data_IF_568180008557
#
_entry.id   IF_568180008557
#
_cell.length_a   1.000
_cell.length_b   1.000
_cell.length_c   1.000
_cell.angle_alpha   90.00
_cell.angle_beta   90.00
_cell.angle_gamma   90.00
#
_symmetry.space_group_name_H-M   'P 1'
#
loop_
_entity.id
_entity.type
_entity.pdbx_description
1 polymer ?
#
# COMPACT_ATOMS: atom_id res chain seq x y z
N UNK A 1 38.39 -29.78 -7.53
CA UNK A 1 37.00 -29.97 -7.89
C UNK A 1 35.61 -29.92 -7.28
N UNK A 2 35.56 -28.44 -7.13
CA UNK A 2 34.01 -28.43 -6.51
C UNK A 2 32.75 -29.00 -6.69
N UNK A 3 32.15 -30.33 -5.54
CA UNK A 3 31.38 -30.57 -5.85
C UNK A 3 30.23 -29.75 -5.28
N UNK A 4 29.30 -29.20 -6.03
CA UNK A 4 28.28 -28.76 -6.06
C UNK A 4 27.18 -29.92 -5.48
N UNK A 5 27.40 -30.34 -4.43
CA UNK A 5 26.15 -31.23 -4.27
C UNK A 5 24.98 -30.28 -3.70
N UNK A 6 23.41 -30.13 -3.90
CA UNK A 6 22.49 -29.53 -3.75
C UNK A 6 21.78 -30.38 -2.85
N UNK A 7 22.04 -30.68 -1.20
CA UNK A 7 21.44 -31.62 -0.81
C UNK A 7 20.09 -31.42 -0.14
N UNK A 8 19.24 -30.11 -0.58
CA UNK A 8 17.98 -29.62 0.11
C UNK A 8 17.11 -29.54 -1.82
N UNK A 9 16.50 -30.65 -1.70
CA UNK A 9 15.16 -31.14 -3.07
C UNK A 9 14.06 -30.41 -2.04
N UNK A 10 13.29 -29.69 -3.07
CA UNK A 10 12.20 -29.50 -3.11
C UNK A 10 10.96 -30.72 -2.70
N UNK A 11 10.60 -31.08 -1.99
CA UNK A 11 9.04 -32.14 -2.12
C UNK A 11 7.70 -31.23 -2.64
N UNK A 12 7.58 -30.83 -3.08
CA UNK A 12 6.29 -30.17 -4.30
C UNK A 12 6.08 -30.72 -5.56
N UNK A 13 5.00 -31.32 -5.72
CA UNK A 13 4.19 -32.16 -6.70
C UNK A 13 4.43 -31.55 -8.06
N UNK A 14 6.14 -31.58 -9.23
CA UNK A 14 6.39 -30.61 -9.92
C UNK A 14 7.11 -30.19 -10.56
N UNK A 15 8.06 -29.91 -8.87
CA UNK A 15 8.97 -28.46 -8.71
C UNK A 15 10.61 -29.73 -8.58
N UNK A 16 11.22 -29.17 -9.65
CA UNK A 16 12.58 -29.99 -9.79
C UNK A 16 13.99 -29.46 -9.30
N UNK A 17 13.28 -28.13 -8.17
CA UNK A 17 14.25 -27.39 -7.99
C UNK A 17 15.12 -27.72 -6.66
N UNK A 18 16.66 -27.77 -6.31
CA UNK A 18 17.20 -27.81 -5.32
C UNK A 18 18.42 -27.14 -4.96
N UNK A 19 18.34 -26.63 -3.85
CA UNK A 19 18.71 -25.86 -2.99
C UNK A 19 20.55 -26.29 -2.13
N UNK A 20 21.05 -25.40 -1.94
CA UNK A 20 22.73 -25.41 -1.40
C UNK A 20 22.12 -24.94 0.22
N UNK A 21 20.72 -24.70 0.94
CA UNK A 21 20.86 -24.79 1.77
C UNK A 21 19.54 -24.16 2.22
N UNK A 22 18.50 -25.25 3.39
CA UNK A 22 17.40 -25.17 4.41
C UNK A 22 17.12 -23.85 4.18
N UNK A 23 17.68 -22.46 4.06
CA UNK A 23 17.22 -21.28 4.16
C UNK A 23 16.26 -20.66 3.36
N UNK A 24 17.17 -21.38 2.11
CA UNK A 24 16.81 -20.65 0.71
C UNK A 24 15.45 -21.59 -0.05
N UNK A 25 15.50 -22.88 0.50
CA UNK A 25 14.81 -24.48 0.34
C UNK A 25 13.06 -23.62 1.45
N UNK A 26 13.15 -23.35 2.19
CA UNK A 26 12.02 -22.59 2.93
C UNK A 26 11.53 -21.15 2.86
N UNK A 27 12.66 -20.64 2.02
CA UNK A 27 12.37 -19.35 1.20
C UNK A 27 11.60 -19.65 -0.16
N UNK A 28 11.70 -20.66 -0.74
CA UNK A 28 11.33 -21.20 -2.10
C UNK A 28 10.01 -21.69 -1.94
N UNK A 29 9.73 -22.58 -0.76
CA UNK A 29 8.26 -22.92 -0.06
C UNK A 29 7.37 -21.68 -0.04
N UNK A 30 7.88 -20.75 0.33
CA UNK A 30 6.83 -19.49 0.39
C UNK A 30 6.80 -18.99 -0.09
N UNK A 31 6.69 -19.23 -1.61
CA UNK A 31 6.61 -18.60 -3.10
C UNK A 31 5.72 -20.00 -3.61
N UNK A 32 4.69 -19.68 -3.37
CA UNK A 32 3.40 -20.42 -4.22
C UNK A 32 3.89 -21.19 -5.81
N UNK A 33 3.71 -22.25 -5.85
CA UNK A 33 4.18 -22.59 -6.94
C UNK A 33 3.12 -22.19 -8.47
N UNK A 34 1.94 -21.65 -8.23
CA UNK A 34 1.09 -21.05 -8.97
C UNK A 34 0.31 -19.83 -8.40
N UNK A 35 0.11 -18.50 -8.82
CA UNK A 35 -0.76 -17.95 -8.21
C UNK A 35 -2.27 -18.09 -8.29
N UNK A 36 -2.98 -17.81 -6.73
CA UNK A 36 -4.11 -17.62 -6.72
C UNK A 36 -4.99 -17.64 -7.37
N UNK A 37 -4.95 -16.77 -8.12
CA UNK A 37 -6.17 -16.15 -9.52
C UNK A 37 -6.34 -17.28 -10.55
N UNK A 38 -7.60 -18.07 -10.35
CA UNK A 38 -7.84 -18.87 -11.49
C UNK A 38 -7.58 -18.19 -12.94
N UNK A 39 -7.03 -19.27 -14.12
CA UNK A 39 -6.54 -18.75 -15.07
C UNK A 39 -5.32 -18.27 -15.34
N UNK A 40 -4.33 -17.91 -14.67
CA UNK A 40 -3.00 -17.07 -14.17
C UNK A 40 -1.65 -18.14 -14.82
N UNK A 41 -1.44 -17.79 -15.36
CA UNK A 41 -0.20 -18.78 -16.24
C UNK A 41 1.17 -18.31 -15.08
N UNK A 42 1.32 -17.45 -13.95
CA UNK A 42 1.97 -17.12 -13.83
C UNK A 42 3.03 -18.06 -13.15
N UNK A 43 4.22 -18.64 -13.44
CA UNK A 43 5.17 -19.24 -12.73
C UNK A 43 6.12 -18.62 -11.46
N UNK A 44 5.83 -18.45 -10.83
CA UNK A 44 7.03 -17.53 -9.60
C UNK A 44 8.09 -18.44 -9.32
N UNK A 45 9.42 -17.24 -9.87
CA UNK A 45 11.08 -17.79 -9.15
C UNK A 45 10.74 -17.57 -8.40
N UNK A 46 10.98 -16.53 -7.17
CA UNK A 46 11.27 -15.69 -6.11
C UNK A 46 9.74 -15.47 -5.89
N UNK A 47 10.30 -15.22 -4.07
CA UNK A 47 9.22 -14.65 -3.50
C UNK A 47 8.82 -12.55 -4.15
N UNK A 48 9.83 -12.22 -4.08
CA UNK A 48 9.91 -10.73 -4.47
C UNK A 48 9.06 -10.95 -5.85
N UNK A 49 9.44 -11.55 -7.39
CA UNK A 49 8.29 -12.03 -8.42
C UNK A 49 7.05 -11.98 -7.92
N UNK A 50 6.55 -13.19 -7.23
CA UNK A 50 5.50 -13.17 -6.64
C UNK A 50 4.41 -12.28 -6.25
N UNK A 51 5.19 -11.50 -5.45
CA UNK A 51 4.58 -10.25 -4.42
C UNK A 51 4.32 -9.22 -5.45
N UNK A 52 5.43 -8.67 -6.85
CA UNK A 52 5.29 -8.21 -7.52
C UNK A 52 3.88 -8.37 -8.65
N UNK A 53 3.75 -9.56 -9.16
CA UNK A 53 2.76 -10.35 -9.77
C UNK A 53 1.29 -10.05 -9.21
N UNK A 54 1.41 -10.53 -7.93
CA UNK A 54 0.06 -10.53 -7.23
C UNK A 54 -0.41 -8.86 -7.40
N UNK A 55 0.26 -7.99 -7.82
CA UNK A 55 -0.02 -6.90 -7.75
C UNK A 55 -0.88 -6.18 -8.82
N UNK A 56 -0.82 -7.22 -9.90
CA UNK A 56 -1.38 -7.03 -11.13
C UNK A 56 -2.66 -7.70 -11.30
N UNK A 57 -3.20 -8.61 -10.52
CA UNK A 57 -4.45 -9.08 -10.13
C UNK A 57 -5.15 -8.55 -9.19
N UNK A 58 -4.91 -7.34 -8.70
CA UNK A 58 -5.34 -6.16 -7.96
C UNK A 58 -7.04 -5.63 -9.04
N UNK A 59 -7.83 -6.79 -8.76
CA UNK A 59 -9.22 -6.44 -8.96
C UNK A 59 -9.49 -4.78 -8.81
N UNK A 60 -9.71 -3.92 -9.43
CA UNK A 60 -10.48 -2.88 -9.48
C UNK A 60 -11.97 -3.03 -9.26
N UNK A 61 -12.28 -2.35 -7.88
CA UNK A 61 -13.77 -2.36 -7.91
C UNK A 61 -14.54 -1.38 -8.24
N UNK A 62 -15.24 -1.23 -8.62
CA UNK A 62 -16.52 -0.13 -9.01
C UNK A 62 -17.43 0.33 -8.54
N UNK A 63 -17.44 1.47 -8.05
CA UNK A 63 -18.21 2.25 -7.02
C UNK A 63 -20.47 1.45 -8.01
N UNK A 64 -21.02 1.33 -7.55
CA UNK A 64 -22.38 1.06 -8.20
C UNK A 64 -22.89 2.27 -9.13
N UNK A 65 -22.68 3.48 -8.33
CA UNK A 65 -23.37 5.30 -8.41
C UNK A 65 -22.58 5.96 -9.75
N UNK A 66 -21.51 5.59 -9.68
CA UNK A 66 -20.29 6.30 -10.63
C UNK A 66 -19.23 5.77 -11.21
N UNK A 67 -18.36 6.14 -12.46
CA UNK A 67 -17.55 4.97 -13.12
C UNK A 67 -16.22 5.05 -12.23
N UNK A 68 -15.86 5.67 -10.95
CA UNK A 68 -14.71 5.36 -10.03
C UNK A 68 -14.34 3.94 -9.69
N UNK A 69 -12.96 3.82 -10.02
CA UNK A 69 -12.68 2.45 -9.98
C UNK A 69 -11.77 2.71 -8.56
N UNK A 70 -11.84 1.79 -7.78
CA UNK A 70 -10.91 1.55 -6.41
C UNK A 70 -10.19 0.25 -6.22
N UNK A 71 -9.02 0.04 -5.52
CA UNK A 71 -8.45 -0.74 -5.59
C UNK A 71 -8.28 -1.51 -4.56
N UNK A 72 -9.65 -1.73 -3.83
CA UNK A 72 -10.48 -2.49 -2.60
C UNK A 72 -11.95 -2.02 -2.59
N UNK A 73 -12.44 -3.29 -1.59
CA UNK A 73 -13.31 -2.82 -1.13
C UNK A 73 -13.89 -1.78 -0.39
N UNK A 74 -13.04 -1.49 0.43
CA UNK A 74 -12.80 -0.21 1.48
C UNK A 74 -12.25 1.13 1.25
N UNK A 75 -11.87 1.23 -0.02
CA UNK A 75 -11.50 2.15 -0.87
C UNK A 75 -13.21 2.84 -1.91
N UNK A 76 -13.80 1.88 -2.01
CA UNK A 76 -14.98 2.11 -2.82
C UNK A 76 -15.80 2.83 -1.81
N UNK A 77 -16.06 1.80 -0.61
CA UNK A 77 -17.13 1.82 0.03
C UNK A 77 -17.03 3.76 1.31
N UNK A 78 -15.44 3.97 1.19
CA UNK A 78 -14.94 5.24 1.86
C UNK A 78 -15.46 6.35 0.69
N UNK A 79 -15.18 5.78 -0.63
CA UNK A 79 -15.65 6.42 -1.87
C UNK A 79 -17.40 7.21 -1.55
N UNK A 80 -18.24 6.15 -1.57
CA UNK A 80 -19.38 6.42 -1.48
C UNK A 80 -20.05 6.90 -0.36
N UNK A 81 -19.23 6.63 0.83
CA UNK A 81 -19.47 7.50 2.01
C UNK A 81 -19.44 8.85 1.80
N UNK A 82 -18.43 9.36 0.84
CA UNK A 82 -18.17 10.94 0.95
C UNK A 82 -18.23 11.31 -0.20
N UNK A 83 -19.13 10.64 -1.41
CA UNK A 83 -19.16 11.14 -2.53
C UNK A 83 -20.68 11.35 -2.59
N UNK A 84 -21.40 10.30 -1.98
CA UNK A 84 -22.72 9.60 -2.78
C UNK A 84 -23.88 10.07 -1.37
N UNK A 85 -23.19 9.73 -0.54
CA UNK A 85 -24.11 9.65 1.10
C UNK A 85 -24.18 11.18 0.95
N UNK A 86 -25.40 11.76 1.37
CA UNK A 86 -26.29 12.97 1.53
C UNK A 86 -26.02 13.47 2.81
N UNK A 87 -25.69 12.44 3.86
CA UNK A 87 -25.22 12.80 5.35
C UNK A 87 -23.80 12.82 5.24
N UNK A 88 -23.42 13.41 4.85
CA UNK A 88 -21.68 13.47 4.33
C UNK A 88 -21.11 13.78 5.47
N UNK A 89 -20.12 12.65 6.00
CA UNK A 89 -19.69 12.71 7.42
C UNK A 89 -18.24 13.82 7.29
N UNK A 90 -18.96 15.00 7.69
CA UNK A 90 -17.59 16.31 8.23
C UNK A 90 -17.01 15.85 9.69
N UNK A 91 -15.87 16.50 9.83
CA UNK A 91 -14.93 16.60 11.07
C UNK A 91 -14.73 17.84 11.15
N UNK A 92 -15.38 19.24 12.11
CA UNK A 92 -15.72 20.02 12.86
C UNK A 92 -14.21 20.39 13.47
N UNK A 93 -13.67 21.39 13.10
CA UNK A 93 -12.57 21.91 14.40
C UNK A 93 -13.24 22.07 15.45
N UNK A 94 -12.57 21.56 16.48
CA UNK A 94 -12.14 21.47 18.01
C UNK A 94 -12.14 23.11 18.74
N UNK A 95 -11.64 23.89 17.77
CA UNK A 95 -11.12 24.74 18.64
C UNK A 95 -12.20 25.93 18.42
N UNK A 96 -12.30 26.59 19.36
CA UNK A 96 -13.37 27.68 19.16
C UNK A 96 -13.37 28.78 18.35
N UNK A 97 -14.44 29.60 17.82
CA UNK A 97 -14.60 30.40 17.18
C UNK A 97 -13.69 29.72 15.38
N UNK A 98 -13.43 28.35 15.30
CA UNK A 98 -13.39 27.51 13.91
C UNK A 98 -14.58 27.06 13.47
N UNK A 99 -14.92 27.40 12.30
CA UNK A 99 -15.90 26.90 11.33
C UNK A 99 -15.75 25.88 10.91
N UNK A 100 -14.16 25.63 10.58
CA UNK A 100 -13.80 24.97 9.47
C UNK A 100 -13.88 23.34 9.58
N UNK A 101 -14.34 23.07 8.69
CA UNK A 101 -14.52 21.42 8.44
C UNK A 101 -14.11 20.58 7.45
N UNK A 102 -13.70 19.11 7.65
CA UNK A 102 -12.77 18.26 6.84
C UNK A 102 -13.39 17.05 6.29
N UNK A 103 -13.28 16.57 5.47
CA UNK A 103 -13.98 14.79 5.14
C UNK A 103 -12.74 13.64 5.80
N UNK A 104 -11.44 14.17 6.27
CA UNK A 104 -10.54 13.61 6.56
C UNK A 104 -9.75 13.63 7.93
N UNK A 105 -9.56 12.84 8.94
CA UNK A 105 -8.62 13.18 10.14
C UNK A 105 -7.54 14.02 10.23
N UNK A 106 -6.90 13.27 8.76
CA UNK A 106 -5.92 13.91 8.60
C UNK A 106 -5.41 15.65 8.30
N UNK A 107 -6.66 16.45 7.46
CA UNK A 107 -6.74 17.28 7.11
C UNK A 107 -7.20 18.19 8.53
N UNK A 108 -8.01 17.56 9.56
CA UNK A 108 -8.44 18.28 10.09
C UNK A 108 -7.02 18.22 11.80
N UNK A 109 -6.64 17.17 11.50
CA UNK A 109 -5.16 17.35 12.15
C UNK A 109 -4.05 18.09 11.32
N UNK A 110 -4.07 17.98 10.44
CA UNK A 110 -2.99 19.37 10.00
C UNK A 110 -3.34 20.60 9.78
N UNK A 111 -4.96 20.65 9.80
CA UNK A 111 -5.29 22.10 10.11
C UNK A 111 -5.18 22.47 11.20
N UNK A 112 -5.25 22.06 12.49
CA UNK A 112 -5.15 22.20 13.88
C UNK A 112 -3.81 22.49 14.12
N UNK A 113 -2.77 21.69 13.66
CA UNK A 113 -1.46 21.93 13.95
C UNK A 113 -0.89 23.35 12.88
N UNK A 114 -1.09 23.38 12.06
CA UNK A 114 -0.66 24.67 10.90
C UNK A 114 -1.34 26.00 11.20
N UNK A 115 -2.58 25.96 11.77
CA UNK A 115 -3.57 27.57 11.71
C UNK A 115 -3.78 27.32 13.41
N UNK A 116 -4.09 26.73 14.13
CA UNK A 116 -4.14 26.74 15.98
C UNK A 116 -2.85 27.22 16.23
N UNK A 117 -1.90 25.63 16.23
CA UNK A 117 -0.73 25.19 17.40
C UNK A 117 1.00 26.00 16.34
N UNK A 118 0.66 26.45 14.97
CA UNK A 118 1.82 26.94 14.20
C UNK A 118 2.94 25.61 14.20
N UNK A 119 2.60 24.73 14.30
CA UNK A 119 3.85 23.26 14.11
C UNK A 119 3.48 22.72 13.47
N UNK A 120 4.81 23.24 12.31
CA UNK A 120 5.53 22.67 10.90
C UNK A 120 6.76 21.89 11.00
N UNK A 121 6.18 20.66 11.73
CA UNK A 121 7.57 19.31 12.11
C UNK A 121 8.25 19.28 10.81
N UNK A 122 7.75 19.23 9.57
CA UNK A 122 8.68 19.00 8.47
C UNK A 122 8.74 19.63 7.80
N UNK A 123 10.51 19.99 7.60
CA UNK A 123 11.63 20.88 7.34
C UNK A 123 11.53 19.77 5.96
N UNK A 124 11.98 21.33 4.68
CA UNK A 124 12.35 21.04 3.18
C UNK A 124 13.63 20.31 3.92
N UNK A 125 14.27 19.37 3.35
CA UNK A 125 15.64 18.69 2.74
C UNK A 125 16.07 18.88 2.23
N UNK A 126 15.80 19.94 1.12
CA UNK A 126 16.80 20.81 -0.40
C UNK A 126 17.70 21.68 0.78
N UNK A 127 18.82 21.61 -0.06
CA UNK A 127 20.32 23.00 0.47
C UNK A 127 19.74 24.09 0.39
N UNK A 128 19.41 25.48 0.91
CA UNK A 128 19.07 26.40 1.43
C UNK A 128 17.27 26.79 0.58
N UNK A 129 16.63 25.91 1.13
CA UNK A 129 15.30 25.95 0.79
C UNK A 129 14.54 26.92 2.56
N UNK A 130 15.32 26.46 3.48
CA UNK A 130 14.04 26.62 5.11
C UNK A 130 12.77 26.47 5.24
N UNK A 131 12.32 26.15 4.06
CA UNK A 131 10.87 25.73 4.39
C UNK A 131 10.17 24.57 5.00
N UNK A 132 9.50 24.69 5.76
CA UNK A 132 8.62 23.77 6.65
C UNK A 132 6.96 23.66 6.60
N UNK A 133 6.11 22.65 6.71
CA UNK A 133 5.05 22.49 6.46
C UNK A 133 4.38 21.26 7.81
N UNK A 134 2.88 21.52 7.76
CA UNK A 134 1.96 20.91 8.56
C UNK A 134 2.01 19.46 8.29
N UNK A 135 1.88 19.11 6.98
CA UNK A 135 2.05 17.43 6.24
C UNK A 135 4.05 16.65 5.69
N UNK A 136 3.68 15.95 5.80
CA UNK A 136 5.00 15.83 4.91
C UNK A 136 4.69 15.40 3.44
N UNK A 137 5.35 16.27 2.55
CA UNK A 137 5.44 16.60 1.60
C UNK A 137 7.00 15.64 1.18
N UNK A 138 6.43 14.34 -0.28
CA UNK A 138 7.45 13.76 -0.56
C UNK A 138 8.53 14.96 -1.65
N UNK A 139 9.63 14.39 -1.36
CA UNK A 139 10.17 15.99 -2.35
C UNK A 139 10.45 15.28 -3.73
N UNK A 140 9.87 15.99 -4.26
CA UNK A 140 10.01 15.38 -6.01
C UNK A 140 11.61 15.14 -6.55
N UNK A 141 11.73 13.49 -7.17
CA UNK A 141 12.83 13.09 -7.35
C UNK A 141 13.09 13.49 -8.75
#
# INVERSE_FOLDING_TARGET
>A
MNTWILPFPCTVSGCTREFLSLRKLKHHEKVPEGCENEACPFQGKTWTAYLKHRKEHKVKVHCGECIKLSNNAWFKQQHELRVHCEDKWMLSCIRNGCDKTFTRGFNLDSHVLGEHEGKKPFSCSHAGCGRSFTMKVRPAI
#
